data_IF_468567218604
#
_entry.id   IF_468567218604
#
_cell.length_a   1.000
_cell.length_b   1.000
_cell.length_c   1.000
_cell.angle_alpha   90.00
_cell.angle_beta   90.00
_cell.angle_gamma   90.00
#
_symmetry.space_group_name_H-M   'P 1'
#
loop_
_entity.id
_entity.type
_entity.pdbx_description
1 polymer ?
#
# COMPACT_ATOMS: atom_id res chain seq x y z
N UNK A 1 -23.52 6.87 -12.51
CA UNK A 1 -23.26 7.18 -13.85
C UNK A 1 -22.08 8.26 -13.75
N UNK A 2 -21.11 8.17 -14.47
CA UNK A 2 -19.90 8.91 -14.20
C UNK A 2 -20.06 9.34 -15.75
N UNK A 3 -19.98 10.97 -15.93
CA UNK A 3 -19.57 11.80 -17.08
C UNK A 3 -17.99 12.16 -16.85
N UNK A 4 -17.46 11.63 -18.06
CA UNK A 4 -16.13 12.45 -18.48
C UNK A 4 -15.97 13.57 -19.22
N UNK A 5 -15.33 14.42 -18.69
CA UNK A 5 -14.97 15.63 -19.58
C UNK A 5 -14.69 15.67 -20.50
N UNK A 6 -15.93 16.56 -21.54
CA UNK A 6 -15.53 16.38 -23.44
C UNK A 6 -16.59 14.95 -23.57
N UNK A 7 -17.38 14.20 -22.54
CA UNK A 7 -18.09 13.65 -23.28
C UNK A 7 -19.74 14.63 -23.45
N UNK A 8 -20.47 14.70 -24.85
CA UNK A 8 -21.05 16.00 -25.01
C UNK A 8 -22.89 15.96 -24.57
N UNK A 9 -23.09 14.05 -23.73
CA UNK A 9 -24.30 13.50 -23.25
C UNK A 9 -24.28 12.34 -22.37
N UNK A 10 -25.03 12.36 -21.79
CA UNK A 10 -24.93 11.07 -20.91
C UNK A 10 -26.41 10.79 -20.30
N UNK A 11 -26.42 9.18 -20.28
CA UNK A 11 -28.30 8.54 -20.95
C UNK A 11 -28.33 7.98 -18.96
N UNK A 12 -29.36 8.04 -18.59
CA UNK A 12 -30.05 7.99 -17.37
C UNK A 12 -30.96 7.03 -17.59
N UNK A 13 -30.71 5.81 -17.26
CA UNK A 13 -32.00 5.05 -17.41
C UNK A 13 -32.94 4.77 -15.95
N UNK A 14 -34.47 5.42 -16.59
CA UNK A 14 -35.36 4.35 -15.02
C UNK A 14 -35.48 3.09 -15.15
N UNK A 15 -34.69 2.29 -14.41
CA UNK A 15 -34.72 1.17 -14.05
C UNK A 15 -36.09 0.71 -13.15
N UNK A 16 -37.43 0.38 -13.97
CA UNK A 16 -38.52 0.00 -13.79
C UNK A 16 -39.28 -1.44 -14.75
N UNK A 17 -39.97 -1.88 -14.16
CA UNK A 17 -40.87 -2.46 -15.17
C UNK A 17 -42.43 -2.17 -15.57
N UNK A 18 -42.16 -1.11 -15.58
CA UNK A 18 -44.23 -0.43 -15.46
C UNK A 18 -43.93 0.18 -16.48
N UNK A 19 -45.26 -0.08 -17.18
CA UNK A 19 -45.45 0.53 -18.51
C UNK A 19 -46.16 1.80 -18.08
N UNK A 20 -45.67 2.89 -18.90
CA UNK A 20 -46.27 4.36 -19.00
C UNK A 20 -45.45 5.28 -18.53
N UNK A 21 -45.67 6.67 -18.82
CA UNK A 21 -44.67 7.76 -19.00
C UNK A 21 -43.81 8.14 -17.38
N UNK A 22 -42.91 8.09 -17.27
CA UNK A 22 -42.15 8.80 -15.53
C UNK A 22 -41.72 10.47 -16.15
N UNK A 23 -41.71 10.94 -15.11
CA UNK A 23 -40.97 12.23 -14.90
C UNK A 23 -39.77 12.25 -13.97
N UNK A 24 -38.97 13.21 -14.24
CA UNK A 24 -37.59 13.27 -13.13
C UNK A 24 -37.14 14.39 -12.40
N UNK A 25 -36.68 14.24 -11.68
CA UNK A 25 -36.09 15.39 -10.74
C UNK A 25 -34.53 15.14 -10.58
N UNK A 26 -34.44 16.05 -10.08
CA UNK A 26 -32.75 16.57 -9.63
C UNK A 26 -32.61 16.81 -8.24
N UNK A 27 -32.16 16.36 -7.21
CA UNK A 27 -32.01 16.01 -5.63
C UNK A 27 -33.08 16.55 -4.97
N UNK A 28 -34.29 15.44 -5.85
CA UNK A 28 -35.88 15.87 -5.42
C UNK A 28 -36.57 17.54 -5.63
N UNK A 29 -35.58 17.86 -6.66
CA UNK A 29 -36.66 18.93 -7.29
C UNK A 29 -36.84 18.71 -8.62
N UNK A 30 -37.95 19.68 -9.23
CA UNK A 30 -38.06 19.66 -10.82
C UNK A 30 -36.90 20.09 -11.86
N UNK A 31 -36.17 19.70 -12.32
CA UNK A 31 -35.03 20.14 -13.04
C UNK A 31 -35.48 21.81 -13.80
N UNK A 32 -35.06 22.58 -13.69
CA UNK A 32 -35.06 23.68 -14.07
C UNK A 32 -33.90 23.57 -15.56
N UNK A 33 -33.42 22.94 -15.64
CA UNK A 33 -32.59 22.59 -17.07
C UNK A 33 -33.08 22.53 -18.11
N UNK A 34 -33.79 22.63 -19.17
CA UNK A 34 -34.60 22.03 -19.96
C UNK A 34 -33.78 21.91 -21.01
N UNK A 35 -32.88 23.09 -21.44
CA UNK A 35 -32.17 23.12 -22.48
C UNK A 35 -30.93 21.98 -22.25
N UNK A 36 -30.80 21.73 -21.15
CA UNK A 36 -29.33 20.38 -21.49
C UNK A 36 -30.16 18.93 -20.92
N UNK A 37 -31.33 18.75 -20.87
CA UNK A 37 -32.26 17.70 -20.76
C UNK A 37 -32.92 17.41 -21.64
N UNK A 38 -33.21 16.12 -22.22
CA UNK A 38 -33.99 15.51 -23.07
C UNK A 38 -34.39 14.33 -22.95
N UNK A 39 -35.83 13.89 -22.87
CA UNK A 39 -36.37 12.75 -22.42
C UNK A 39 -36.88 11.90 -23.60
N UNK A 40 -36.12 10.61 -23.82
CA UNK A 40 -36.38 9.82 -24.45
C UNK A 40 -36.87 8.45 -24.04
N UNK A 41 -38.11 8.55 -23.89
CA UNK A 41 -39.00 6.73 -22.75
C UNK A 41 -38.58 7.47 -21.52
N UNK A 42 -38.03 6.05 -21.20
CA UNK A 42 -38.21 6.19 -20.18
C UNK A 42 -36.63 6.28 -19.61
N UNK A 43 -36.07 6.99 -20.84
CA UNK A 43 -34.42 7.53 -20.42
C UNK A 43 -34.33 9.13 -20.13
N UNK A 44 -33.39 9.76 -19.11
CA UNK A 44 -33.17 11.70 -19.62
C UNK A 44 -31.99 11.56 -20.20
N UNK A 45 -31.41 11.96 -20.84
CA UNK A 45 -30.30 12.81 -21.74
C UNK A 45 -29.69 14.07 -21.17
N UNK A 46 -29.10 14.38 -20.71
CA UNK A 46 -28.00 15.24 -20.03
C UNK A 46 -27.07 15.57 -20.78
N UNK A 47 -27.06 16.75 -21.34
CA UNK A 47 -26.00 17.37 -22.04
C UNK A 47 -24.70 17.86 -21.42
N UNK A 48 -23.81 18.50 -21.94
CA UNK A 48 -23.06 19.58 -20.96
C UNK A 48 -22.86 19.53 -19.72
N UNK A 49 -22.25 18.21 -19.54
CA UNK A 49 -22.58 17.75 -17.81
C UNK A 49 -21.43 18.42 -17.24
N UNK A 50 -21.87 19.33 -16.50
CA UNK A 50 -21.33 19.93 -15.13
C UNK A 50 -21.74 20.72 -13.89
N UNK A 51 -21.29 20.93 -13.05
CA UNK A 51 -21.97 21.67 -12.33
C UNK A 51 -23.19 22.95 -12.54
N UNK A 52 -23.96 23.03 -12.34
CA UNK A 52 -24.73 22.74 -11.23
C UNK A 52 -25.99 21.18 -11.74
N UNK A 53 -25.68 20.75 -12.72
CA UNK A 53 -26.24 19.38 -13.37
C UNK A 53 -25.88 18.29 -12.74
N UNK A 54 -25.18 17.95 -11.48
CA UNK A 54 -24.68 16.91 -10.87
C UNK A 54 -24.91 16.72 -9.61
N UNK A 55 -25.45 15.09 -9.10
CA UNK A 55 -26.49 15.36 -8.38
C UNK A 55 -27.45 14.19 -8.34
N UNK A 56 -28.28 13.79 -7.15
CA UNK A 56 -29.24 12.60 -7.62
C UNK A 56 -30.15 12.90 -8.67
N UNK A 57 -30.34 11.91 -9.27
CA UNK A 57 -31.29 11.61 -10.67
C UNK A 57 -32.16 10.87 -10.14
N UNK A 58 -33.56 11.08 -10.33
CA UNK A 58 -34.62 10.38 -9.18
C UNK A 58 -36.55 10.15 -10.86
N UNK A 59 -36.52 8.73 -11.11
CA UNK A 59 -37.51 8.92 -12.28
C UNK A 59 -38.85 8.66 -11.08
N UNK A 60 -39.63 8.81 -11.56
CA UNK A 60 -40.75 9.11 -10.69
C UNK A 60 -42.38 8.82 -11.32
N UNK A 61 -42.97 8.25 -10.81
CA UNK A 61 -45.15 7.78 -11.27
C UNK A 61 -45.61 8.04 -10.41
N UNK A 62 -47.17 9.13 -10.84
CA UNK A 62 -48.15 9.31 -10.18
C UNK A 62 -47.84 9.46 -8.18
N UNK A 63 -46.56 10.32 -8.16
CA UNK A 63 -45.71 10.42 -7.12
C UNK A 63 -45.19 9.84 -6.56
N UNK A 64 -44.80 8.34 -7.01
CA UNK A 64 -43.97 7.43 -6.31
C UNK A 64 -42.50 7.92 -6.95
N UNK A 65 -41.23 7.76 -6.42
CA UNK A 65 -40.18 7.27 -6.38
C UNK A 65 -39.88 5.82 -7.46
N UNK A 66 -39.35 5.72 -8.59
CA UNK A 66 -39.39 4.28 -9.70
C UNK A 66 -38.02 3.57 -8.97
N UNK A 67 -36.78 4.45 -8.72
CA UNK A 67 -35.30 4.31 -9.16
C UNK A 67 -34.75 5.73 -8.83
N UNK A 68 -33.59 5.95 -8.55
CA UNK A 68 -32.40 6.85 -8.74
C UNK A 68 -30.69 6.48 -8.54
N UNK A 69 -30.27 7.53 -9.46
CA UNK A 69 -29.09 7.30 -9.54
C UNK A 69 -28.29 8.49 -9.29
N UNK A 70 -27.11 8.61 -9.31
CA UNK A 70 -26.15 9.42 -8.70
C UNK A 70 -25.17 10.36 -10.31
N UNK A 71 -25.46 10.66 -10.79
CA UNK A 71 -24.67 11.95 -11.81
C UNK A 71 -23.32 12.40 -11.34
N UNK A 72 -22.28 11.47 -11.21
CA UNK A 72 -20.71 12.32 -10.85
C UNK A 72 -19.85 12.47 -12.22
N UNK A 73 -19.17 13.37 -11.97
CA UNK A 73 -18.18 14.30 -12.95
C UNK A 73 -17.02 13.30 -12.61
N UNK A 74 -16.43 12.86 -13.51
CA UNK A 74 -14.88 12.36 -13.36
C UNK A 74 -14.19 13.36 -13.45
N UNK A 75 -13.38 13.26 -12.33
CA UNK A 75 -11.82 14.47 -12.80
C UNK A 75 -10.99 14.15 -13.12
N UNK A 76 -10.27 14.42 -14.28
CA UNK A 76 -9.20 14.23 -14.59
C UNK A 76 -7.84 14.87 -13.91
N UNK A 77 -6.79 14.74 -13.34
CA UNK A 77 -5.72 15.76 -13.24
C UNK A 77 -4.81 15.46 -14.25
N UNK A 78 -4.43 16.65 -14.48
CA UNK A 78 -2.87 16.28 -15.70
C UNK A 78 -2.55 17.68 -15.69
N UNK A 79 -2.81 18.42 -14.99
CA UNK A 79 -1.25 19.28 -14.94
C UNK A 79 -1.05 19.43 -13.40
N UNK A 80 0.51 19.53 -13.19
CA UNK A 80 1.44 19.67 -12.44
C UNK A 80 0.78 20.65 -11.40
N UNK A 81 0.21 20.38 -10.60
CA UNK A 81 -0.41 21.74 -9.57
C UNK A 81 0.61 21.94 -8.39
N UNK A 82 2.18 21.14 -8.53
CA UNK A 82 3.26 21.23 -7.68
C UNK A 82 2.46 20.68 -6.18
N UNK A 83 1.73 19.54 -6.24
CA UNK A 83 1.01 18.80 -5.18
C UNK A 83 2.00 17.45 -4.57
N UNK A 84 2.21 17.81 -3.86
CA UNK A 84 3.04 16.89 -2.93
C UNK A 84 3.22 15.37 -3.45
N UNK A 85 3.05 14.69 -3.78
CA UNK A 85 3.44 12.95 -3.52
C UNK A 85 2.04 12.88 -3.19
N UNK A 86 0.94 12.32 -3.72
CA UNK A 86 -0.26 12.10 -2.77
C UNK A 86 0.27 10.88 -2.05
N UNK A 87 0.31 11.03 -0.68
CA UNK A 87 0.09 10.25 0.46
C UNK A 87 -1.59 9.93 0.52
N UNK A 88 -2.19 8.44 0.34
CA UNK A 88 -3.59 7.83 1.22
C UNK A 88 -3.48 8.69 2.43
N UNK A 89 -4.31 9.69 2.85
CA UNK A 89 -4.84 10.18 4.16
C UNK A 89 -5.68 9.97 4.43
N UNK A 90 -6.43 9.09 5.70
CA UNK A 90 -8.19 8.73 5.60
C UNK A 90 -8.54 9.97 6.34
N UNK A 91 -9.44 10.71 6.05
CA UNK A 91 -10.32 12.06 6.81
C UNK A 91 -10.30 11.72 8.15
N UNK A 92 -9.91 10.83 8.43
CA UNK A 92 -9.67 10.82 10.30
C UNK A 92 -9.53 11.92 10.97
N UNK A 93 -8.45 12.45 10.46
CA UNK A 93 -7.34 13.14 11.27
C UNK A 93 -7.04 12.41 12.38
N UNK A 94 -6.63 11.59 12.44
CA UNK A 94 -5.94 10.73 13.49
C UNK A 94 -4.67 10.87 13.24
N UNK A 95 -3.27 11.45 13.70
CA UNK A 95 -1.59 11.48 13.63
C UNK A 95 -1.43 9.94 13.16
N UNK A 96 -2.02 8.36 13.40
CA UNK A 96 -1.49 7.40 13.56
C UNK A 96 -2.61 6.88 12.52
N UNK A 97 -3.15 7.17 11.76
CA UNK A 97 -3.57 6.77 9.87
C UNK A 97 -2.90 5.45 9.84
N UNK A 98 -3.17 4.26 10.26
CA UNK A 98 -3.33 2.75 9.65
C UNK A 98 -3.25 2.76 8.50
N UNK A 99 -1.70 2.37 7.61
CA UNK A 99 -1.50 2.08 6.37
C UNK A 99 -2.39 1.63 5.65
N UNK A 100 -3.27 1.91 4.76
CA UNK A 100 -4.37 1.54 3.88
C UNK A 100 -3.57 0.17 3.28
N UNK A 101 -3.83 -1.34 4.11
CA UNK A 101 -3.50 -2.48 3.51
C UNK A 101 -4.51 -3.19 2.72
N UNK A 102 -4.35 -3.28 1.57
CA UNK A 102 -5.76 -4.56 0.92
C UNK A 102 -4.73 -5.70 0.14
N UNK A 103 -5.42 -6.90 0.44
CA UNK A 103 -4.54 -8.22 -0.13
C UNK A 103 -4.95 -7.88 -1.62
N UNK A 104 -3.89 -8.31 -2.71
CA UNK A 104 -4.23 -8.61 -4.45
C UNK A 104 -4.36 -10.04 -4.54
N UNK A 105 -5.23 -10.55 -5.04
CA UNK A 105 -5.27 -11.93 -5.56
C UNK A 105 -4.74 -12.10 -6.72
N UNK A 106 -3.35 -12.63 -7.19
CA UNK A 106 -3.16 -12.91 -8.58
C UNK A 106 -2.94 -14.27 -9.09
N UNK A 107 -2.94 -14.45 -10.71
CA UNK A 107 -2.58 -15.58 -10.97
C UNK A 107 -1.62 -16.02 -11.70
N UNK A 108 -0.71 -15.05 -10.94
CA UNK A 108 1.06 -14.97 -12.11
C UNK A 108 1.74 -16.19 -11.29
N UNK A 109 2.82 -16.78 -12.20
CA UNK A 109 3.65 -17.86 -11.63
C UNK A 109 4.66 -17.28 -10.88
N UNK A 110 4.95 -17.80 -9.48
CA UNK A 110 6.41 -16.85 -9.23
C UNK A 110 7.86 -17.93 -9.60
N UNK A 111 7.43 -18.49 -10.93
CA UNK A 111 8.65 -18.97 -11.37
C UNK A 111 8.49 -18.24 -12.65
N UNK A 112 7.78 -17.51 -13.01
CA UNK A 112 7.69 -16.95 -14.43
C UNK A 112 8.01 -15.24 -14.59
N UNK A 113 8.89 -15.34 -15.41
CA UNK A 113 9.06 -14.58 -15.85
C UNK A 113 7.52 -13.10 -16.33
N UNK A 114 7.32 -11.99 -15.97
CA UNK A 114 6.13 -11.20 -15.87
C UNK A 114 6.04 -10.16 -17.17
N UNK A 115 5.15 -11.16 -18.11
CA UNK A 115 5.37 -10.60 -19.14
C UNK A 115 4.68 -9.17 -19.56
N UNK A 116 3.52 -8.78 -18.37
CA UNK A 116 2.24 -8.14 -18.26
C UNK A 116 2.38 -7.38 -17.30
N UNK A 117 2.17 -6.28 -17.08
CA UNK A 117 2.09 -5.54 -15.44
C UNK A 117 0.56 -5.94 -14.79
N UNK A 118 0.94 -5.65 -13.70
CA UNK A 118 -0.42 -5.65 -13.01
C UNK A 118 -0.86 -4.00 -12.97
N UNK A 119 -2.37 -4.13 -13.40
CA UNK A 119 -3.01 -2.82 -13.59
C UNK A 119 -4.17 -2.69 -11.94
N UNK A 120 -3.51 -1.30 -11.21
CA UNK A 120 -4.52 -1.57 -9.76
C UNK A 120 -5.04 0.01 -9.67
N UNK A 121 -6.31 -0.22 -10.28
CA UNK A 121 -7.38 1.39 -10.24
C UNK A 121 -7.89 1.39 -8.60
N UNK A 122 -7.54 3.00 -8.09
CA UNK A 122 -8.01 2.86 -6.95
C UNK A 122 -9.62 4.13 -7.62
N UNK A 123 -10.53 4.33 -6.92
CA UNK A 123 -11.86 4.75 -6.80
C UNK A 123 -11.70 5.32 -5.69
N UNK A 124 -11.92 6.93 -5.81
CA UNK A 124 -12.62 7.55 -4.73
C UNK A 124 -13.46 8.71 -5.32
N UNK A 125 -14.82 8.58 -4.44
CA UNK A 125 -15.85 9.16 -4.52
C UNK A 125 -16.41 10.17 -3.49
N UNK A 126 -16.21 11.46 -3.84
CA UNK A 126 -17.40 12.47 -2.86
C UNK A 126 -18.81 12.65 -3.69
N UNK A 127 -19.61 12.41 -2.50
CA UNK A 127 -20.99 12.56 -2.72
C UNK A 127 -20.96 13.98 -2.90
N UNK A 128 -20.83 14.35 -1.71
CA UNK A 128 -21.07 15.74 -1.72
C UNK A 128 -20.98 17.08 -2.39
N UNK A 129 -19.70 16.36 -3.03
CA UNK A 129 -18.63 17.10 -4.14
C UNK A 129 -19.11 16.99 -5.90
N UNK A 130 -20.04 15.92 -5.97
CA UNK A 130 -20.27 14.94 -6.96
C UNK A 130 -18.82 14.57 -7.70
N UNK A 131 -18.02 14.30 -7.45
CA UNK A 131 -16.89 13.62 -8.25
C UNK A 131 -15.98 12.22 -7.88
N UNK A 132 -16.07 11.92 -8.84
CA UNK A 132 -15.40 10.52 -8.63
C UNK A 132 -13.59 11.03 -9.58
N UNK A 133 -13.16 10.39 -8.56
CA UNK A 133 -11.56 10.37 -8.82
C UNK A 133 -11.19 8.99 -8.84
N UNK A 134 -9.92 8.92 -10.24
CA UNK A 134 -9.67 7.44 -10.46
C UNK A 134 -8.35 7.59 -10.54
N UNK A 135 -7.50 6.63 -9.94
CA UNK A 135 -6.30 6.33 -10.24
C UNK A 135 -5.64 5.39 -10.47
N UNK A 136 -4.82 5.03 -11.38
CA UNK A 136 -4.16 3.69 -12.02
C UNK A 136 -2.96 4.05 -12.18
N UNK A 137 -2.44 2.75 -11.45
CA UNK A 137 -1.07 2.31 -11.48
C UNK A 137 -0.70 1.28 -12.03
N UNK A 138 0.47 0.96 -12.94
CA UNK A 138 0.61 -0.02 -13.52
C UNK A 138 2.48 -0.60 -12.61
N UNK A 139 2.35 -1.69 -12.34
CA UNK A 139 3.51 -2.41 -12.07
C UNK A 139 4.19 -3.27 -11.91
N UNK A 140 5.27 -4.26 -12.45
CA UNK A 140 5.50 -5.26 -12.40
C UNK A 140 5.63 -5.91 -10.62
N UNK A 141 4.78 -7.22 -10.35
CA UNK A 141 5.22 -7.78 -8.60
C UNK A 141 7.08 -7.42 -8.84
N UNK A 142 7.90 -7.77 -9.59
CA UNK A 142 9.39 -7.88 -9.42
C UNK A 142 9.76 -6.58 -8.58
N UNK A 143 8.79 -5.66 -8.86
CA UNK A 143 9.26 -4.05 -8.63
C UNK A 143 9.07 -3.24 -7.27
N UNK A 144 7.94 -4.01 -6.90
CA UNK A 144 7.21 -3.91 -5.50
C UNK A 144 7.52 -4.84 -4.46
N UNK A 145 8.23 -5.90 -4.24
CA UNK A 145 8.71 -7.18 -3.78
C UNK A 145 9.75 -6.52 -2.99
N UNK A 146 9.38 -6.56 -1.25
CA UNK A 146 10.04 -5.88 -0.44
C UNK A 146 9.87 -7.31 0.76
N UNK A 147 11.30 -7.76 0.85
CA UNK A 147 11.29 -9.07 1.80
C UNK A 147 11.02 -8.50 3.72
N UNK A 148 10.64 -9.39 4.30
CA UNK A 148 10.64 -8.90 5.67
C UNK A 148 12.29 -9.10 6.12
N UNK A 149 11.95 -8.65 7.38
CA UNK A 149 13.48 -8.71 8.33
C UNK A 149 13.81 -9.79 8.32
N UNK A 150 15.26 -10.13 7.73
CA UNK A 150 16.13 -11.75 8.11
C UNK A 150 15.91 -12.05 9.38
N UNK A 151 16.05 -13.25 9.57
CA UNK A 151 16.75 -13.71 10.61
C UNK A 151 18.09 -14.14 11.13
N UNK A 152 18.70 -13.52 11.99
CA UNK A 152 20.13 -13.90 12.69
C UNK A 152 20.00 -15.03 12.94
N UNK A 153 20.74 -16.44 12.64
CA UNK A 153 20.90 -17.71 13.38
C UNK A 153 21.83 -18.07 14.41
N UNK A 154 23.04 -17.74 13.79
CA UNK A 154 24.22 -18.04 14.53
C UNK A 154 25.46 -17.45 13.97
N UNK A 155 26.31 -17.32 14.96
CA UNK A 155 27.61 -16.54 14.80
C UNK A 155 28.77 -17.83 15.05
N UNK A 156 29.60 -17.83 14.64
CA UNK A 156 30.96 -18.72 14.03
C UNK A 156 32.06 -17.90 13.91
N UNK A 157 33.03 -18.20 15.03
CA UNK A 157 34.83 -17.97 15.00
C UNK A 157 35.24 -18.76 13.73
N UNK A 158 35.53 -17.64 12.56
CA UNK A 158 36.43 -18.36 11.74
C UNK A 158 37.23 -18.18 11.45
N UNK A 159 38.36 -18.72 11.69
CA UNK A 159 40.07 -18.06 11.61
C UNK A 159 39.72 -16.52 12.09
N UNK A 160 40.58 -15.39 12.15
CA UNK A 160 40.67 -14.06 12.59
C UNK A 160 38.87 -13.27 12.55
N UNK A 161 38.10 -13.85 11.84
CA UNK A 161 36.61 -13.44 11.13
C UNK A 161 35.45 -14.25 12.14
N UNK A 162 34.55 -13.43 12.01
CA UNK A 162 33.01 -13.85 12.61
C UNK A 162 32.45 -14.16 11.35
N UNK A 163 32.04 -15.17 11.01
CA UNK A 163 30.72 -16.12 9.94
C UNK A 163 29.88 -15.62 10.60
N UNK A 164 28.78 -15.09 10.36
CA UNK A 164 26.99 -14.81 10.47
C UNK A 164 26.19 -15.61 9.65
N UNK A 165 25.35 -16.26 10.25
CA UNK A 165 24.26 -16.96 9.30
C UNK A 165 23.07 -16.56 9.57
N UNK A 166 22.69 -16.04 8.31
CA UNK A 166 21.35 -15.49 8.09
C UNK A 166 19.98 -16.62 7.27
N UNK A 167 19.05 -16.54 7.72
CA UNK A 167 18.15 -17.43 6.78
C UNK A 167 16.95 -16.17 6.49
N UNK A 168 16.78 -16.54 5.19
CA UNK A 168 15.41 -15.04 4.64
C UNK A 168 14.36 -15.80 5.73
N UNK A 169 13.06 -14.73 5.83
CA UNK A 169 12.40 -14.22 6.67
C UNK A 169 11.34 -15.40 6.54
N UNK A 170 10.28 -15.94 7.42
CA UNK A 170 9.56 -17.22 7.16
C UNK A 170 8.41 -17.02 6.19
N UNK A 171 8.21 -15.75 5.71
CA UNK A 171 7.08 -15.15 4.88
C UNK A 171 7.69 -15.03 3.04
N UNK A 172 9.31 -15.24 3.41
CA UNK A 172 10.06 -15.16 2.19
C UNK A 172 9.32 -16.58 1.08
N UNK A 173 9.65 -16.58 -0.53
CA UNK A 173 8.92 -17.48 -1.34
C UNK A 173 10.19 -18.72 -0.90
N UNK A 174 9.38 -19.62 -0.85
CA UNK A 174 10.29 -21.11 -1.59
C UNK A 174 10.38 -21.68 -2.44
N UNK A 175 11.17 -22.39 -3.07
CA UNK A 175 12.26 -22.21 -2.52
C UNK A 175 13.59 -22.05 -2.28
N UNK A 176 14.28 -21.41 -1.01
CA UNK A 176 15.62 -20.30 -1.05
C UNK A 176 16.96 -20.63 -2.39
N UNK A 177 16.60 -21.79 -3.16
CA UNK A 177 17.66 -22.25 -3.71
C UNK A 177 17.31 -21.24 -4.89
N UNK A 178 16.05 -20.80 -5.28
CA UNK A 178 15.55 -20.01 -6.18
C UNK A 178 15.64 -18.73 -5.95
N UNK A 179 14.13 -18.48 -5.14
CA UNK A 179 14.21 -16.65 -4.24
C UNK A 179 15.37 -16.84 -3.27
N UNK A 180 16.61 -16.59 -3.80
CA UNK A 180 17.85 -16.22 -3.10
C UNK A 180 17.83 -15.17 -2.50
N UNK A 181 18.02 -14.64 -1.46
CA UNK A 181 18.40 -13.11 -1.11
C UNK A 181 19.60 -12.72 -0.89
N UNK A 182 19.96 -11.80 -1.19
CA UNK A 182 21.52 -10.83 -0.69
C UNK A 182 21.14 -10.23 0.32
N UNK A 183 22.38 -10.61 1.45
CA UNK A 183 22.05 -9.64 3.15
C UNK A 183 23.23 -8.59 2.67
N UNK A 184 22.49 -7.57 3.68
CA UNK A 184 23.59 -6.50 4.24
C UNK A 184 23.57 -6.43 5.35
N UNK A 185 24.84 -6.72 6.04
CA UNK A 185 24.95 -6.67 7.62
C UNK A 185 26.00 -5.12 7.99
N UNK A 186 24.92 -4.79 9.02
CA UNK A 186 25.90 -3.26 9.77
C UNK A 186 25.91 -3.71 10.76
N UNK A 187 27.53 -3.63 11.32
CA UNK A 187 28.05 -3.57 12.32
C UNK A 187 28.54 -2.30 13.35
N UNK A 188 28.91 -2.45 14.46
CA UNK A 188 29.82 -0.97 15.23
C UNK A 188 30.84 -1.65 15.62
N UNK A 189 31.90 -1.53 15.43
CA UNK A 189 33.62 -2.02 15.93
C UNK A 189 33.66 -1.28 16.97
N UNK A 190 34.05 -2.69 17.94
CA UNK A 190 34.70 -2.25 19.68
C UNK A 190 35.76 -1.11 19.85
N UNK A 191 36.95 -1.02 18.61
CA UNK A 191 37.92 -0.38 19.10
C UNK A 191 37.71 1.07 18.76
N UNK A 192 36.85 1.25 17.71
CA UNK A 192 36.54 2.83 17.95
C UNK A 192 35.03 3.19 17.83
N UNK A 193 34.14 2.67 17.86
CA UNK A 193 32.53 2.66 18.67
C UNK A 193 31.83 3.25 16.68
N UNK A 194 32.28 2.67 15.04
CA UNK A 194 32.54 2.92 13.71
C UNK A 194 31.76 2.02 13.28
N UNK A 195 30.31 2.69 13.14
CA UNK A 195 29.54 2.14 12.17
C UNK A 195 30.36 1.81 10.74
N UNK A 196 30.01 0.62 10.49
CA UNK A 196 29.86 -0.16 9.07
C UNK A 196 29.21 -1.03 8.53
N UNK A 197 29.21 -1.25 7.23
CA UNK A 197 28.44 -1.93 6.47
C UNK A 197 29.01 -2.81 5.75
N UNK A 198 28.69 -4.29 5.27
CA UNK A 198 29.11 -5.47 4.54
C UNK A 198 28.04 -6.40 4.29
N UNK A 199 28.09 -6.74 2.76
CA UNK A 199 28.01 -7.80 1.73
C UNK A 199 28.14 -9.10 2.48
N UNK A 200 29.30 -8.47 2.85
CA UNK A 200 29.89 -10.35 3.27
C UNK A 200 29.18 -10.69 4.80
N UNK A 201 28.77 -11.96 4.66
CA UNK A 201 28.77 -12.77 5.99
C UNK A 201 30.16 -13.03 6.79
N UNK A 202 31.53 -12.44 6.54
CA UNK A 202 32.09 -12.37 7.32
C UNK A 202 32.73 -11.27 7.73
N UNK A 203 32.47 -10.71 8.52
CA UNK A 203 32.63 -9.49 9.26
C UNK A 203 33.53 -9.85 10.57
N UNK A 204 34.13 -8.45 11.17
CA UNK A 204 35.56 -8.57 11.80
C UNK A 204 34.87 -9.16 13.57
N UNK A 205 35.66 -9.48 14.32
CA UNK A 205 35.28 -10.25 15.88
C UNK A 205 34.58 -9.36 16.85
N UNK A 206 35.35 -8.15 16.56
CA UNK A 206 35.37 -7.22 17.63
C UNK A 206 34.26 -6.09 17.29
N UNK A 207 32.79 -6.47 17.60
CA UNK A 207 32.30 -5.88 16.77
C UNK A 207 30.75 -5.78 18.21
N UNK A 208 30.27 -4.73 18.72
CA UNK A 208 29.67 -4.32 20.03
C UNK A 208 27.73 -4.55 19.67
N UNK A 209 28.06 -4.45 18.60
CA UNK A 209 26.76 -4.63 17.91
C UNK A 209 26.40 -4.93 16.24
N UNK A 210 25.34 -5.59 16.13
CA UNK A 210 25.27 -6.14 14.53
C UNK A 210 23.29 -5.85 14.29
N UNK A 211 23.16 -5.56 13.20
CA UNK A 211 22.12 -5.80 12.35
C UNK A 211 22.24 -6.47 11.01
N UNK A 212 20.81 -7.01 10.40
CA UNK A 212 21.20 -7.21 8.82
C UNK A 212 19.61 -6.91 8.36
N UNK A 213 19.71 -6.85 6.98
CA UNK A 213 18.54 -6.43 5.98
C UNK A 213 19.00 -6.90 4.85
N UNK A 214 17.52 -7.91 4.23
CA UNK A 214 17.98 -8.49 2.78
C UNK A 214 17.12 -7.23 1.68
N UNK A 215 17.48 -8.13 0.17
CA UNK A 215 16.86 -7.65 -0.56
C UNK A 215 16.72 -8.69 -1.62
N UNK A 216 15.73 -8.99 -2.64
CA UNK A 216 16.29 -9.75 -3.91
C UNK A 216 17.25 -9.41 -4.77
N UNK A 217 18.37 -9.98 -5.27
CA UNK A 217 19.38 -9.41 -5.85
C UNK A 217 19.35 -9.25 -7.59
N UNK A 218 18.23 -10.02 -8.09
CA UNK A 218 17.76 -10.37 -9.49
C UNK A 218 17.66 -8.99 -9.69
N UNK A 219 16.67 -8.07 -8.87
CA UNK A 219 15.99 -7.09 -9.50
C UNK A 219 15.94 -5.95 -8.60
N UNK A 220 15.54 -4.77 -9.18
CA UNK A 220 15.78 -3.64 -8.22
C UNK A 220 14.68 -3.30 -6.95
N UNK A 221 14.93 -4.16 -6.32
CA UNK A 221 14.03 -3.87 -5.05
C UNK A 221 14.53 -3.32 -4.20
N UNK A 222 13.45 -2.52 -3.18
CA UNK A 222 14.11 -1.89 -1.70
C UNK A 222 14.28 -2.99 -1.21
N UNK A 223 15.51 -2.69 -0.35
CA UNK A 223 15.97 -3.42 1.34
C UNK A 223 14.64 -3.21 2.37
N UNK A 224 14.73 -4.34 2.68
CA UNK A 224 13.87 -4.73 3.68
C UNK A 224 14.40 -4.01 5.12
N UNK A 225 13.41 -4.03 6.12
CA UNK A 225 13.63 -3.13 7.32
C UNK A 225 14.85 -4.23 8.27
N UNK A 226 15.58 -3.38 8.58
CA UNK A 226 16.58 -3.65 10.02
C UNK A 226 16.10 -4.94 10.86
N UNK A 227 16.89 -5.92 10.94
CA UNK A 227 16.48 -6.77 12.24
C UNK A 227 16.72 -6.09 13.30
N UNK A 228 16.20 -6.48 14.56
CA UNK A 228 16.06 -5.59 15.95
C UNK A 228 17.53 -5.87 16.35
N UNK A 229 18.37 -5.14 16.37
CA UNK A 229 19.79 -4.92 16.79
C UNK A 229 20.06 -6.00 18.10
N UNK A 230 20.94 -6.68 17.61
CA UNK A 230 21.76 -7.62 18.80
C UNK A 230 23.11 -7.07 19.26
N UNK A 231 23.08 -7.03 20.48
CA UNK A 231 24.06 -6.94 21.40
C UNK A 231 25.15 -7.77 21.44
N UNK A 232 26.25 -8.05 20.99
CA UNK A 232 27.12 -8.80 20.47
C UNK A 232 28.00 -9.15 22.19
N UNK A 233 27.23 -9.82 23.25
CA UNK A 233 28.15 -9.50 24.59
C UNK A 233 29.19 -10.96 24.44
N UNK A 234 30.14 -10.39 24.80
CA UNK A 234 31.13 -11.17 24.86
C UNK A 234 31.14 -13.22 25.38
N UNK A 235 30.85 -13.78 24.98
CA UNK A 235 30.88 -15.80 24.91
C UNK A 235 32.29 -15.86 25.89
N UNK A 236 32.17 -15.73 27.30
CA UNK A 236 32.96 -16.66 27.96
C UNK A 236 32.33 -17.98 28.07
N UNK A 237 32.95 -18.70 27.57
CA UNK A 237 32.82 -20.61 27.50
C UNK A 237 32.02 -20.66 28.71
N UNK A 238 31.19 -21.87 28.23
CA UNK A 238 30.12 -22.83 29.06
C UNK A 238 29.04 -22.72 29.76
N UNK A 239 28.13 -23.56 29.48
CA UNK A 239 27.17 -24.16 30.29
C UNK A 239 25.45 -23.39 29.69
N UNK A 240 24.92 -24.54 29.15
CA UNK A 240 23.09 -23.69 29.15
C UNK A 240 22.99 -23.02 30.40
N UNK A 241 22.28 -21.44 29.70
CA UNK A 241 20.86 -20.95 31.00
C UNK A 241 20.19 -19.95 30.13
N UNK A 242 18.95 -20.04 30.14
CA UNK A 242 18.19 -18.78 29.85
C UNK A 242 18.47 -17.81 30.71
N UNK A 243 18.88 -16.71 30.20
CA UNK A 243 18.43 -15.00 31.12
C UNK A 243 17.44 -14.64 31.55
N UNK A 244 17.66 -14.35 33.00
CA UNK A 244 16.71 -13.90 34.02
C UNK A 244 16.22 -12.53 33.19
N UNK A 245 15.30 -11.89 33.78
CA UNK A 245 14.25 -10.93 33.35
C UNK A 245 15.10 -9.63 33.55
N UNK A 246 15.50 -9.65 34.68
CA UNK A 246 16.74 -8.16 35.15
C UNK A 246 17.77 -7.70 34.21
N UNK A 247 18.56 -8.43 33.02
CA UNK A 247 18.80 -7.72 32.61
C UNK A 247 18.24 -7.34 31.39
N UNK A 248 17.68 -7.75 30.94
CA UNK A 248 16.48 -7.23 29.70
C UNK A 248 15.89 -5.63 30.33
N UNK A 249 15.98 -5.37 31.68
CA UNK A 249 15.38 -4.23 32.02
C UNK A 249 16.18 -2.94 32.34
N UNK A 250 17.48 -3.16 32.38
CA UNK A 250 18.59 -2.00 32.06
C UNK A 250 18.67 -1.56 31.05
N UNK A 251 18.92 -2.09 29.91
CA UNK A 251 19.26 -1.66 28.07
C UNK A 251 17.46 -1.27 28.05
N UNK A 252 16.71 -1.95 28.03
CA UNK A 252 15.14 -1.42 27.81
C UNK A 252 15.09 0.28 28.19
N UNK A 253 15.84 0.53 29.22
CA UNK A 253 15.59 1.48 29.79
C UNK A 253 15.88 2.82 29.08
N UNK A 254 17.42 2.58 28.47
CA UNK A 254 17.53 3.61 27.48
C UNK A 254 17.11 3.61 26.36
N UNK A 255 16.48 2.36 25.77
CA UNK A 255 15.84 2.49 24.39
C UNK A 255 14.32 2.82 24.48
N UNK A 256 13.27 2.91 25.80
CA UNK A 256 12.22 3.22 26.04
C UNK A 256 12.05 4.82 25.21
N UNK A 257 13.15 5.86 24.85
CA UNK A 257 13.19 7.09 25.30
C UNK A 257 13.67 7.32 23.55
N UNK A 258 13.23 6.11 22.37
CA UNK A 258 13.55 6.33 20.81
C UNK A 258 12.48 5.70 20.51
N UNK A 259 11.26 4.29 20.68
CA UNK A 259 10.24 3.52 19.82
C UNK A 259 9.17 4.38 20.36
N UNK A 260 8.79 4.72 19.49
CA UNK A 260 7.13 5.35 19.02
C UNK A 260 7.43 5.25 17.71
N UNK A 261 7.09 4.71 16.99
CA UNK A 261 6.34 3.83 15.74
C UNK A 261 6.81 2.96 14.97
N UNK A 262 6.19 1.90 15.32
CA UNK A 262 5.01 0.92 14.61
C UNK A 262 5.99 0.54 13.67
N UNK A 263 4.92 -1.07 13.89
CA UNK A 263 5.34 -2.35 12.43
C UNK A 263 4.90 -1.93 11.94
N UNK A 264 5.12 -2.90 10.15
CA UNK A 264 4.43 -2.61 9.06
C UNK A 264 5.67 -4.20 9.05
N UNK A 265 4.60 -5.31 8.61
CA UNK A 265 5.03 -6.46 7.65
C UNK A 265 3.89 -6.72 6.65
N UNK A 266 4.51 -6.76 5.48
CA UNK A 266 3.90 -7.28 4.39
C UNK A 266 4.15 -8.58 3.94
N UNK A 267 3.44 -9.70 4.15
CA UNK A 267 3.78 -10.78 3.77
C UNK A 267 3.00 -10.71 2.25
N UNK A 268 3.63 -11.34 1.37
CA UNK A 268 3.05 -11.80 -0.53
C UNK A 268 3.35 -13.24 0.31
N UNK A 269 2.54 -13.81 -0.31
CA UNK A 269 2.52 -15.67 -0.12
C UNK A 269 1.77 -15.69 0.98
#
# INVERSE_FOLDING_TARGET
VVAKRGEDSVSLACLTTTTGPVTWKLNNDDPDFEDHMSQNGHNLIVRDVDAPLLGEYSCWRDGTKLSSTYLLQETEEGEDLGLPTCHWVSSSGQPNSQELQFELTHTLSPFGEESTMLEVTAEAISIDDFFLLRRTKLFYLRDIVVPDSPRIVSFKVVQSKLKVSIEPPSSWSTPHSFFSLEHEIEYVLRDNGKTMSSLSSLIPKKISMFRARSRDPLVSSPWSQWTRGGIHANVKRNRYLSCHPSVWNAARRKWRKEELNMLNKVNIF
#
